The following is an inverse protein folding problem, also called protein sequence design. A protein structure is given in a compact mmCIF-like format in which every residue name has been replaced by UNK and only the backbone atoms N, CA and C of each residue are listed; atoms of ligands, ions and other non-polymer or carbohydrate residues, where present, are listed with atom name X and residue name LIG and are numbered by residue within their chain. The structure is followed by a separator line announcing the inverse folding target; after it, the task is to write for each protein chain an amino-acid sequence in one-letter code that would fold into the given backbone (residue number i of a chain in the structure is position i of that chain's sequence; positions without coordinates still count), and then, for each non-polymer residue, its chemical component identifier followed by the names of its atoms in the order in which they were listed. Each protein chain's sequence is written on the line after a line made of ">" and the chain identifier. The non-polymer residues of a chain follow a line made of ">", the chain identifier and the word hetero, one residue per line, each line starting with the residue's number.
data_IF_758500090758
#
_entry.id   IF_758500090758
#
_cell.length_a   1.000
_cell.length_b   1.000
_cell.length_c   1.000
_cell.angle_alpha   90.00
_cell.angle_beta   90.00
_cell.angle_gamma   90.00
#
_symmetry.space_group_name_H-M   'P 1'
#
loop_
_entity.id
_entity.type
_entity.pdbx_description
1 polymer ?
#
# COMPACT_ATOMS: atom_id res chain seq x y z
N UNK A 1 13.35 -16.43 6.10
CA UNK A 1 12.73 -15.05 6.20
C UNK A 1 12.45 -14.79 8.48
N UNK A 2 11.94 -15.92 8.87
CA UNK A 2 11.98 -15.38 10.26
C UNK A 2 13.01 -15.00 11.34
N UNK A 3 14.46 -15.00 11.33
CA UNK A 3 15.47 -14.19 11.93
C UNK A 3 15.29 -13.05 11.45
N UNK A 4 14.87 -13.10 10.30
CA UNK A 4 14.91 -11.40 9.75
C UNK A 4 14.09 -10.48 10.19
N UNK A 5 12.58 -10.74 10.38
CA UNK A 5 11.37 -9.97 10.66
C UNK A 5 11.23 -9.60 12.11
N UNK A 6 11.83 -10.82 12.78
CA UNK A 6 12.30 -10.28 14.58
C UNK A 6 12.80 -8.72 14.64
N UNK A 7 13.49 -8.34 14.11
CA UNK A 7 14.36 -7.01 14.14
C UNK A 7 13.51 -5.85 13.12
N UNK A 8 12.44 -6.82 12.54
CA UNK A 8 11.57 -5.33 11.60
C UNK A 8 10.33 -5.07 12.71
N UNK A 9 10.25 -3.88 12.63
CA UNK A 9 9.47 -2.84 13.42
C UNK A 9 8.86 -2.31 11.96
N UNK A 10 8.57 -2.08 10.91
CA UNK A 10 7.80 -1.45 9.95
C UNK A 10 7.83 -2.19 9.10
N UNK A 11 7.03 -1.99 8.18
CA UNK A 11 6.85 -1.84 6.59
C UNK A 11 6.21 -0.87 6.08
N UNK A 12 6.76 -0.16 4.76
CA UNK A 12 6.58 0.64 3.79
C UNK A 12 6.20 0.41 2.32
N UNK A 13 5.52 0.64 1.53
CA UNK A 13 5.38 1.02 -0.02
C UNK A 13 5.60 2.01 -0.60
N UNK A 14 6.56 2.16 -1.66
CA UNK A 14 6.80 3.45 -2.08
C UNK A 14 6.97 3.61 -3.47
N UNK A 15 6.50 4.60 -3.99
CA UNK A 15 6.49 4.76 -5.81
C UNK A 15 7.15 5.65 -5.99
N UNK A 16 8.15 4.71 -7.41
CA UNK A 16 9.07 5.08 -8.21
C UNK A 16 10.60 5.55 -6.95
N UNK A 17 11.03 4.71 -6.28
CA UNK A 17 11.82 5.51 -5.34
C UNK A 17 13.00 5.71 -6.11
N UNK A 18 13.45 5.23 -7.47
CA UNK A 18 14.98 5.71 -7.62
C UNK A 18 15.01 7.15 -8.33
N UNK A 19 13.56 7.51 -8.44
CA UNK A 19 13.40 8.89 -9.26
C UNK A 19 13.40 10.07 -8.07
N UNK A 20 12.05 9.57 -6.96
CA UNK A 20 11.67 10.61 -5.74
C UNK A 20 12.05 10.57 -4.71
N UNK A 21 12.83 8.95 -4.15
CA UNK A 21 13.30 8.69 -3.41
C UNK A 21 12.15 8.40 -2.00
N UNK A 22 11.97 9.27 -0.71
CA UNK A 22 10.77 8.99 0.42
C UNK A 22 10.29 10.22 0.24
N UNK A 23 8.91 10.68 0.02
CA UNK A 23 8.66 12.05 -0.46
C UNK A 23 6.78 11.81 0.26
N UNK A 24 6.31 10.67 0.87
CA UNK A 24 5.04 10.57 1.35
C UNK A 24 3.83 10.46 0.01
N UNK A 25 4.05 11.08 -0.99
CA UNK A 25 3.07 11.26 -1.66
C UNK A 25 3.22 9.62 -2.35
N UNK A 26 1.67 9.23 -2.78
CA UNK A 26 1.28 7.71 -3.13
C UNK A 26 2.30 6.53 -2.21
N UNK A 27 2.02 6.72 -0.62
CA UNK A 27 3.04 5.95 0.17
C UNK A 27 1.75 5.28 1.34
N UNK A 28 2.69 4.00 1.73
CA UNK A 28 2.04 3.15 2.75
C UNK A 28 3.16 2.82 3.86
N UNK A 29 2.46 3.01 5.39
CA UNK A 29 3.67 2.61 6.37
C UNK A 29 2.79 2.29 7.29
N UNK A 30 3.16 0.84 7.81
CA UNK A 30 2.39 0.14 8.51
C UNK A 30 3.87 -0.37 9.94
N UNK A 31 3.37 -1.19 10.58
CA UNK A 31 4.08 -1.74 11.72
C UNK A 31 3.57 -3.08 11.71
N UNK A 32 4.86 -4.19 12.00
CA UNK A 32 4.40 -5.63 11.79
C UNK A 32 3.22 -6.08 12.99
N UNK A 33 3.34 -5.31 14.58
CA UNK A 33 2.60 -4.81 15.37
C UNK A 33 0.84 -5.43 14.88
N UNK A 34 0.51 -4.18 14.28
CA UNK A 34 -0.79 -4.00 13.96
C UNK A 34 -1.10 -5.04 12.46
N UNK A 35 -0.43 -4.73 11.37
CA UNK A 35 -0.50 -5.61 10.71
C UNK A 35 1.11 -6.63 10.05
N UNK A 36 0.96 -7.52 10.12
CA UNK A 36 2.03 -8.59 9.04
C UNK A 36 1.47 -8.69 7.72
N UNK A 37 1.83 -7.96 6.91
CA UNK A 37 2.05 -7.80 5.48
C UNK A 37 2.55 -8.98 4.58
N UNK A 38 3.49 -9.55 5.25
CA UNK A 38 3.87 -11.17 5.15
C UNK A 38 3.45 -12.30 4.92
N UNK A 39 2.34 -12.35 6.25
CA UNK A 39 2.44 -13.97 6.44
C UNK A 39 0.56 -13.32 5.81
N UNK A 40 0.09 -11.96 5.42
CA UNK A 40 -1.50 -11.62 5.34
C UNK A 40 -1.95 -12.62 4.47
N UNK A 41 -3.19 -13.05 4.01
CA UNK A 41 -3.89 -13.51 3.31
C UNK A 41 -5.40 -12.81 3.56
N UNK A 42 -5.83 -12.04 2.65
CA UNK A 42 -7.43 -11.83 2.99
C UNK A 42 -7.84 -10.67 1.47
N UNK A 43 -9.36 -10.72 1.69
CA UNK A 43 -10.05 -10.40 0.44
C UNK A 43 -10.43 -9.37 0.85
N UNK A 44 -10.17 -8.01 1.22
CA UNK A 44 -11.01 -6.60 1.57
C UNK A 44 -10.96 -6.21 3.28
N UNK A 45 -9.71 -6.70 3.98
CA UNK A 45 -9.68 -6.44 5.28
C UNK A 45 -9.34 -5.01 5.95
N UNK A 46 -9.92 -4.60 6.60
CA UNK A 46 -9.59 -3.12 6.62
C UNK A 46 -8.38 -3.59 8.17
N UNK A 47 -7.36 -2.88 7.44
CA UNK A 47 -6.23 -3.26 8.34
C UNK A 47 -5.32 -1.90 8.34
N UNK A 48 -4.75 -1.63 9.97
CA UNK A 48 -4.51 -0.79 10.34
C UNK A 48 -3.01 0.06 10.39
N UNK A 49 -2.66 0.75 9.69
CA UNK A 49 -1.72 1.39 8.97
C UNK A 49 -1.07 3.26 9.66
N UNK A 50 -0.34 3.44 9.56
CA UNK A 50 0.56 4.70 10.67
C UNK A 50 0.16 5.88 9.64
N UNK A 51 0.47 5.23 8.44
CA UNK A 51 -0.14 6.68 7.02
C UNK A 51 0.08 5.60 6.01
N UNK A 52 -1.23 6.66 5.21
CA UNK A 52 -1.42 6.17 4.05
C UNK A 52 -1.70 7.29 3.04
N UNK A 53 -1.06 6.88 1.68
CA UNK A 53 -1.38 8.68 0.36
C UNK A 53 -1.54 7.53 -0.71
N UNK A 54 -2.49 8.11 -1.02
CA UNK A 54 -3.37 7.72 -2.50
C UNK A 54 -3.72 8.83 -3.15
N UNK A 55 -2.87 9.22 -4.31
CA UNK A 55 -4.03 10.36 -5.15
C UNK A 55 -4.18 11.78 -4.06
N UNK A 56 -3.01 12.18 -3.15
CA UNK A 56 -3.28 12.93 -2.50
C UNK A 56 -4.54 12.78 -1.30
N UNK A 57 -5.39 12.21 -1.58
CA UNK A 57 -5.69 11.33 -0.26
C UNK A 57 -5.07 11.28 1.12
N UNK A 58 -5.12 11.40 2.50
CA UNK A 58 -4.23 11.03 2.94
C UNK A 58 -4.92 10.71 4.63
N UNK A 59 -4.11 9.88 5.25
CA UNK A 59 -5.13 9.20 6.32
C UNK A 59 -3.82 9.17 7.39
N UNK A 60 -3.85 9.43 8.97
CA UNK A 60 -2.90 8.60 9.75
C UNK A 60 -3.81 8.43 10.89
N UNK A 61 -3.00 7.07 11.20
CA UNK A 61 -3.55 6.03 12.43
C UNK A 61 -4.66 5.60 11.95
N UNK A 62 -5.51 5.04 10.63
CA UNK A 62 -6.41 5.00 9.86
C UNK A 62 -6.64 3.35 9.42
N UNK A 63 -7.61 2.76 9.40
CA UNK A 63 -7.86 1.14 8.51
C UNK A 63 -7.87 1.47 7.21
N UNK A 64 -6.81 1.11 6.28
CA UNK A 64 -7.17 0.87 4.56
C UNK A 64 -7.54 -0.29 4.63
N UNK A 65 -8.03 -1.04 3.18
CA UNK A 65 -8.84 -2.06 2.81
C UNK A 65 -7.63 -2.85 2.23
N UNK A 66 -7.23 -3.63 2.44
CA UNK A 66 -6.08 -4.45 1.81
C UNK A 66 -6.46 -6.40 1.94
N UNK A 67 -6.08 -6.64 0.59
CA UNK A 67 -6.31 -7.74 -0.49
C UNK A 67 -5.04 -8.20 -0.41
N UNK A 68 -4.71 -9.90 -0.93
CA UNK A 68 -4.17 -10.48 -1.05
C UNK A 68 -4.56 -12.08 -1.15
N UNK A 69 -4.63 -12.44 -2.05
CA UNK A 69 -4.58 -13.81 -2.41
C UNK A 69 -3.50 -14.85 -2.68
N UNK A 70 -3.36 -16.22 -2.19
CA UNK A 70 -2.33 -17.13 -3.32
C UNK A 70 -2.95 -17.42 -4.53
N UNK A 71 -1.71 -17.39 -4.71
CA UNK A 71 -2.06 -17.87 -6.80
C UNK A 71 -2.96 -17.17 -7.59
N UNK A 72 -3.82 -15.60 -6.55
CA UNK A 72 -4.57 -15.22 -7.40
C UNK A 72 -4.08 -13.25 -7.46
N UNK A 73 -3.75 -13.01 -6.86
CA UNK A 73 -3.32 -11.46 -6.47
C UNK A 73 -2.38 -11.15 -5.42
N UNK A 74 -1.42 -10.39 -5.42
CA UNK A 74 -0.89 -10.13 -4.44
C UNK A 74 -1.33 -9.22 -3.22
N UNK A 75 -0.03 -8.11 -2.36
CA UNK A 75 -1.00 -7.64 -1.76
C UNK A 75 -0.95 -6.04 -2.43
N UNK A 76 -1.96 -5.41 -2.64
CA UNK A 76 -2.75 -4.05 -2.22
C UNK A 76 -3.37 -3.53 -1.81
N UNK A 77 -3.97 -2.40 -2.19
CA UNK A 77 -5.08 -1.91 -1.67
C UNK A 77 -5.96 -1.25 -3.19
N UNK A 78 -7.16 -1.49 -3.22
CA UNK A 78 -8.08 -1.22 -3.69
C UNK A 78 -9.11 0.07 -3.79
N UNK A 79 -8.65 1.09 -4.40
CA UNK A 79 -9.25 2.66 -4.07
C UNK A 79 -10.81 2.96 -4.19
N UNK A 80 -10.85 1.86 -5.67
CA UNK A 80 -12.49 2.02 -5.67
C UNK A 80 -13.26 1.68 -4.63
N UNK A 81 -12.91 1.03 -3.31
CA UNK A 81 -13.80 0.46 -2.39
C UNK A 81 -13.43 0.92 -0.62
N UNK A 82 -13.98 1.89 -0.44
CA UNK A 82 -14.37 2.82 0.56
C UNK A 82 -15.01 2.89 2.02
N UNK A 83 -15.33 1.79 2.56
CA UNK A 83 -15.94 1.33 3.61
C UNK A 83 -14.76 0.89 4.32
N UNK A 84 -13.41 1.33 4.84
CA UNK A 84 -12.63 1.33 6.02
C UNK A 84 -12.90 2.91 6.20
N UNK A 85 -11.75 3.10 7.19
CA UNK A 85 -11.52 5.13 7.87
C UNK A 85 -11.41 5.60 6.76
N UNK A 86 -10.00 4.91 6.29
CA UNK A 86 -9.23 5.68 4.71
C UNK A 86 -10.12 5.53 3.29
N UNK A 87 -10.66 6.32 2.98
CA UNK A 87 -11.54 6.73 1.85
C UNK A 87 -10.73 7.20 0.90
N UNK A 88 -9.95 7.10 -0.30
CA UNK A 88 -9.55 7.51 -1.74
C UNK A 88 -10.21 7.00 -2.50
N UNK A 89 -11.73 6.77 -2.30
CA UNK A 89 -12.50 6.65 -3.86
C UNK A 89 -12.52 7.71 -4.90
N UNK A 90 -12.24 9.28 -4.29
CA UNK A 90 -12.68 10.60 -5.23
C UNK A 90 -11.90 10.62 -6.30
N UNK A 91 -12.00 10.31 -7.48
CA UNK A 91 -10.84 10.19 -8.80
C UNK A 91 -10.49 8.85 -9.00
N UNK A 92 -10.64 7.73 -8.35
CA UNK A 92 -10.40 6.11 -8.50
C UNK A 92 -10.95 6.23 -9.77
N UNK A 93 -10.49 5.10 -10.34
CA UNK A 93 -10.94 4.23 -11.48
C UNK A 93 -11.64 2.82 -11.07
N UNK A 94 -12.26 2.42 -12.03
CA UNK A 94 -13.15 0.98 -11.20
C UNK A 94 -11.72 0.24 -11.31
N UNK A 95 -11.81 -0.99 -9.72
CA UNK A 95 -10.55 -1.55 -9.53
C UNK A 95 -9.41 -1.09 -9.56
N UNK A 96 -9.22 0.19 -9.12
CA UNK A 96 -7.98 1.25 -8.74
C UNK A 96 -7.34 0.40 -8.07
N UNK A 97 -6.14 -0.94 -8.45
CA UNK A 97 -4.97 -1.69 -7.67
C UNK A 97 -3.81 -0.58 -7.13
N UNK A 98 -3.62 0.02 -5.98
CA UNK A 98 -2.56 0.52 -5.72
C UNK A 98 -1.62 0.00 -4.86
N UNK A 99 -0.33 -0.11 -4.83
CA UNK A 99 0.54 -0.65 -4.52
C UNK A 99 0.76 -2.12 -4.76
N UNK A 100 0.21 -2.39 -6.01
CA UNK A 100 0.66 -3.92 -6.54
C UNK A 100 -0.70 -4.58 -7.35
N UNK A 101 -0.57 -5.35 -7.91
CA UNK A 101 -1.48 -6.10 -9.21
C UNK A 101 -1.97 -5.05 -10.52
N UNK A 102 -2.20 -4.03 -9.98
CA UNK A 102 -1.97 -2.71 -11.55
C UNK A 102 -2.88 -3.52 -12.93
N UNK A 103 -4.09 -3.83 -12.41
CA UNK A 103 -4.94 -4.11 -13.86
C UNK A 103 -5.72 -2.82 -14.43
N UNK A 104 -6.22 -2.18 -13.73
CA UNK A 104 -6.70 -0.70 -13.91
C UNK A 104 -5.67 0.50 -13.17
N UNK A 105 -4.94 0.89 -14.15
CA UNK A 105 -4.27 1.74 -13.92
C UNK A 105 -4.61 3.29 -13.72
N UNK A 106 -4.16 4.20 -12.85
CA UNK A 106 -4.88 5.69 -12.47
C UNK A 106 -3.47 6.70 -12.81
N UNK A 107 -3.28 7.51 -13.87
CA UNK A 107 -1.83 8.13 -13.86
C UNK A 107 -1.61 9.40 -12.95
N UNK A 108 -3.04 9.50 -11.89
CA UNK A 108 -2.63 10.32 -10.77
C UNK A 108 -1.85 9.52 -9.89
N UNK A 109 -1.91 8.27 -9.76
CA UNK A 109 -1.22 7.36 -8.65
C UNK A 109 0.06 7.03 -9.49
N UNK A 110 0.96 7.81 -8.35
CA UNK A 110 2.61 7.89 -9.01
C UNK A 110 3.14 6.08 -9.66
N UNK A 111 2.79 5.58 -8.24
CA UNK A 111 3.42 3.70 -9.09
C UNK A 111 2.74 3.07 -9.97
N UNK A 112 1.34 3.68 -10.63
CA UNK A 112 1.02 3.41 -12.16
C UNK A 112 0.79 4.62 -13.15
N UNK A 113 1.96 5.54 -13.12
CA UNK A 113 1.41 6.48 -13.72
C UNK A 113 1.56 6.57 -15.17
N UNK A 114 3.04 5.64 -15.56
CA UNK A 114 3.21 5.21 -17.15
C UNK A 114 3.92 3.92 -16.47
N UNK A 115 4.90 3.56 -17.72
CA UNK A 115 5.55 2.06 -17.51
C UNK A 115 7.00 2.34 -16.94
N UNK A 116 7.57 3.37 -17.05
CA UNK A 116 8.51 3.73 -16.28
C UNK A 116 7.94 3.56 -14.59
N UNK A 117 7.00 3.66 -14.17
CA UNK A 117 6.48 3.82 -12.45
C UNK A 117 6.70 2.39 -11.96
N UNK A 118 7.13 2.35 -10.73
CA UNK A 118 7.49 1.35 -9.79
C UNK A 118 6.56 0.82 -8.86
N UNK A 119 6.79 0.21 -8.14
CA UNK A 119 6.23 -0.12 -6.35
C UNK A 119 7.10 -0.77 -6.26
N UNK A 120 7.79 -0.04 -4.77
CA UNK A 120 9.21 -0.96 -3.47
C UNK A 120 8.28 -1.39 -2.27
N UNK A 121 8.08 -2.57 -1.97
CA UNK A 121 8.17 -3.02 -0.86
C UNK A 121 9.13 -2.70 -0.18
N UNK A 122 9.47 -1.98 1.05
CA UNK A 122 10.86 -1.83 1.84
C UNK A 122 10.24 -2.44 3.24
N UNK A 123 10.59 -3.56 4.32
CA UNK A 123 10.92 -3.91 5.45
C UNK A 123 12.13 -3.26 6.20
N UNK A 124 12.08 -2.87 7.49
CA UNK A 124 12.49 -2.23 8.47
C UNK A 124 12.57 -1.89 9.51
N UNK A 125 12.99 -1.51 10.62
CA UNK A 125 13.61 -0.96 11.83
C UNK A 125 13.34 0.76 11.67
N UNK A 126 13.04 1.64 12.60
CA UNK A 126 13.33 3.05 12.90
C UNK A 126 14.66 3.55 12.63
N UNK A 127 14.58 4.10 11.42
CA UNK A 127 15.86 5.44 11.34
C UNK A 127 15.71 6.25 12.33
#
# INVERSE_FOLDING_TARGET
>A
MRSLQSHFTHWRATCSYPTHGVDFRDYVRGNFKDFDIVNYIGDGQCKKVEFVSIRNHKGMHQTAKFWQKNGVWGLHIDSSFADCQFKPSSGSVATEDNFGLYWNTNPKFRCSKDDQSTTQWWFGGHL
#
